data_IF_439008442812
#
_entry.id   IF_439008442812
#
_cell.length_a   1.000
_cell.length_b   1.000
_cell.length_c   1.000
_cell.angle_alpha   90.00
_cell.angle_beta   90.00
_cell.angle_gamma   90.00
#
_symmetry.space_group_name_H-M   'P 1'
#
loop_
_entity.id
_entity.type
_entity.pdbx_description
1 polymer ?
#
# COMPACT_ATOMS: atom_id res chain seq x y z
N UNK A 1 32.17 1.13 10.93
CA UNK A 1 31.34 0.08 10.41
C UNK A 1 29.58 0.27 10.61
N UNK A 2 29.50 1.42 11.42
CA UNK A 2 28.35 1.41 11.53
C UNK A 2 27.41 2.19 10.05
N UNK A 3 27.50 3.04 9.00
CA UNK A 3 27.66 3.76 8.15
C UNK A 3 27.55 2.72 7.14
N UNK A 4 28.10 1.28 7.05
CA UNK A 4 28.05 0.07 6.44
C UNK A 4 26.67 -0.75 6.33
N UNK A 5 26.18 -1.03 7.73
CA UNK A 5 25.58 -1.75 8.36
C UNK A 5 23.87 -0.70 7.73
N UNK A 6 24.31 0.77 7.82
CA UNK A 6 23.53 1.48 7.35
C UNK A 6 22.81 1.20 6.12
N UNK A 7 23.97 1.30 5.15
CA UNK A 7 23.76 0.85 3.57
C UNK A 7 23.24 -0.91 3.42
N UNK A 8 23.54 -1.27 4.08
CA UNK A 8 22.98 -2.79 4.06
C UNK A 8 21.73 -2.89 4.21
N UNK A 9 20.96 -2.47 5.67
CA UNK A 9 19.47 -2.30 5.65
C UNK A 9 19.22 -1.25 4.57
N UNK A 10 19.23 -0.17 4.43
CA UNK A 10 18.85 0.49 3.24
C UNK A 10 18.88 -0.08 1.57
N UNK A 11 19.77 -0.79 1.68
CA UNK A 11 20.00 -1.74 0.61
C UNK A 11 18.94 -2.96 0.06
N UNK A 12 18.71 -3.97 1.43
CA UNK A 12 17.85 -4.55 1.64
C UNK A 12 16.42 -4.34 1.53
N UNK A 13 15.79 -3.26 2.16
CA UNK A 13 14.72 -2.32 1.49
C UNK A 13 14.50 -2.02 0.14
N UNK A 14 15.40 -1.66 -0.83
CA UNK A 14 15.11 -1.21 -2.25
C UNK A 14 15.08 -2.86 -2.55
N UNK A 15 15.61 -3.86 -2.54
CA UNK A 15 16.00 -4.92 -2.99
C UNK A 15 14.08 -5.74 -2.94
N UNK A 16 13.63 -5.50 -1.52
CA UNK A 16 12.09 -6.02 -0.95
C UNK A 16 11.24 -5.10 -2.38
N UNK A 17 11.12 -4.33 -2.08
CA UNK A 17 10.69 -3.31 -3.14
C UNK A 17 10.56 -3.61 -4.55
N UNK A 18 11.93 -3.77 -5.05
CA UNK A 18 12.43 -4.32 -6.20
C UNK A 18 11.91 -5.90 -6.38
N UNK A 19 11.28 -6.72 -5.69
CA UNK A 19 10.89 -8.27 -5.20
C UNK A 19 12.84 -9.24 -5.74
N UNK A 20 13.55 -8.55 -5.29
CA UNK A 20 14.75 -9.43 -5.62
C UNK A 20 15.55 -10.14 -4.54
N UNK A 21 14.52 -11.23 -4.53
CA UNK A 21 14.70 -12.28 -3.41
C UNK A 21 16.15 -13.03 -3.38
N UNK A 22 16.67 -13.14 -4.49
CA UNK A 22 18.32 -13.57 -4.33
C UNK A 22 18.80 -12.87 -3.51
N UNK A 23 19.36 -11.71 -4.64
CA UNK A 23 20.01 -10.11 -3.72
C UNK A 23 19.68 -10.02 -2.31
N UNK A 24 18.36 -10.47 -1.77
CA UNK A 24 18.14 -10.23 -0.22
C UNK A 24 18.73 -11.47 0.83
N UNK A 25 18.46 -12.36 0.26
CA UNK A 25 19.57 -13.94 1.07
C UNK A 25 21.27 -13.34 1.01
N UNK A 26 21.73 -12.94 -0.56
CA UNK A 26 23.04 -12.61 -0.17
C UNK A 26 23.36 -11.35 0.89
N UNK A 27 22.36 -10.30 0.85
CA UNK A 27 22.50 -9.34 1.84
C UNK A 27 22.40 -9.36 3.03
N UNK A 28 21.70 -10.43 3.51
CA UNK A 28 21.24 -10.64 4.82
C UNK A 28 22.51 -11.22 5.42
N UNK A 29 23.05 -12.41 4.67
CA UNK A 29 24.17 -13.04 5.27
C UNK A 29 25.46 -12.15 5.31
N UNK A 30 25.62 -10.92 4.26
CA UNK A 30 26.40 -10.51 4.73
C UNK A 30 26.28 -9.20 5.74
N UNK A 31 25.38 -8.83 5.79
CA UNK A 31 24.75 -7.66 6.89
C UNK A 31 25.28 -8.55 8.37
N UNK A 32 24.70 -9.88 8.48
CA UNK A 32 24.63 -10.80 9.98
C UNK A 32 26.73 -10.80 9.99
N UNK A 33 26.87 -10.96 8.94
CA UNK A 33 28.29 -10.77 9.02
C UNK A 33 29.60 -9.55 9.36
N UNK A 34 28.75 -8.52 8.73
CA UNK A 34 29.16 -6.85 9.58
C UNK A 34 28.61 -7.14 10.94
N UNK A 35 27.70 -7.07 11.44
CA UNK A 35 26.97 -7.30 12.81
C UNK A 35 28.33 -7.76 13.71
N UNK A 36 28.27 -9.27 13.72
CA UNK A 36 29.55 -9.74 14.14
C UNK A 36 30.51 -9.28 14.56
N UNK A 37 30.92 -8.55 12.56
CA UNK A 37 32.54 -8.00 12.52
C UNK A 37 32.61 -7.04 13.55
N UNK A 38 31.61 -5.98 13.59
CA UNK A 38 31.35 -4.80 14.60
C UNK A 38 31.49 -5.43 16.05
N UNK A 39 30.93 -6.49 16.70
CA UNK A 39 30.35 -6.63 17.46
C UNK A 39 31.63 -7.03 18.48
N UNK A 40 32.35 -7.98 17.43
CA UNK A 40 33.88 -8.45 18.08
C UNK A 40 35.05 -7.38 17.91
N UNK A 41 34.50 -6.50 17.25
CA UNK A 41 35.77 -5.29 17.67
C UNK A 41 35.63 -4.56 18.22
N UNK A 42 34.18 -4.04 18.24
CA UNK A 42 33.60 -2.67 19.13
C UNK A 42 33.08 -2.38 20.48
N UNK A 43 32.50 -3.74 21.22
CA UNK A 43 31.65 -4.00 21.81
C UNK A 43 30.81 -2.95 22.40
N UNK A 44 29.98 -2.72 21.18
CA UNK A 44 29.10 -1.50 21.52
C UNK A 44 27.85 -1.58 21.89
N UNK A 45 27.46 -0.51 22.74
CA UNK A 45 26.28 -0.59 23.38
C UNK A 45 24.99 -0.78 22.39
N UNK A 46 25.15 -0.61 21.44
CA UNK A 46 23.93 -0.59 20.39
C UNK A 46 23.83 -2.08 19.82
N UNK A 47 24.76 -3.17 20.17
CA UNK A 47 24.90 -4.11 19.46
C UNK A 47 23.26 -5.03 19.40
N UNK A 48 22.62 -4.98 20.45
CA UNK A 48 21.03 -5.50 20.41
C UNK A 48 20.38 -5.12 19.57
N UNK A 49 20.67 -3.55 19.28
CA UNK A 49 19.83 -2.31 18.40
C UNK A 49 19.82 -3.23 16.79
N UNK A 50 21.38 -3.93 16.46
CA UNK A 50 21.49 -3.90 15.76
C UNK A 50 21.10 -5.74 14.88
N UNK A 51 21.10 -6.71 16.29
CA UNK A 51 21.00 -8.22 16.38
C UNK A 51 19.21 -7.92 15.84
N UNK A 52 18.25 -6.82 16.55
CA UNK A 52 17.20 -6.62 16.45
C UNK A 52 16.52 -6.40 15.30
N UNK A 53 17.37 -5.43 14.56
CA UNK A 53 16.83 -5.29 12.91
C UNK A 53 17.59 -6.30 12.04
N UNK A 54 18.55 -7.21 12.34
CA UNK A 54 18.52 -8.09 11.11
C UNK A 54 17.61 -9.28 11.93
N UNK A 55 16.49 -9.87 13.11
CA UNK A 55 15.83 -10.23 13.21
C UNK A 55 14.53 -9.94 12.81
N UNK A 56 14.23 -8.58 12.37
CA UNK A 56 13.01 -7.87 11.81
C UNK A 56 13.22 -8.28 11.09
N UNK A 57 14.41 -8.12 9.91
CA UNK A 57 14.62 -8.34 8.22
C UNK A 57 14.22 -9.80 8.73
N UNK A 58 14.70 -10.69 9.21
CA UNK A 58 14.55 -12.15 8.89
C UNK A 58 12.80 -12.71 8.72
N UNK A 59 12.18 -12.29 9.85
CA UNK A 59 11.19 -12.21 9.91
C UNK A 59 10.12 -11.70 9.37
N UNK A 60 10.63 -10.94 8.62
CA UNK A 60 9.59 -9.37 7.22
C UNK A 60 10.11 -10.89 5.79
N UNK A 61 11.18 -11.38 5.92
CA UNK A 61 10.89 -11.98 4.60
C UNK A 61 10.46 -13.56 4.79
N UNK A 62 11.07 -13.81 5.98
CA UNK A 62 9.68 -15.21 6.27
C UNK A 62 8.51 -15.25 6.10
N UNK A 63 7.74 -14.47 6.67
CA UNK A 63 6.23 -13.53 6.57
C UNK A 63 6.23 -13.45 5.15
N UNK A 64 6.37 -12.86 4.16
CA UNK A 64 6.59 -12.25 3.09
C UNK A 64 6.46 -14.00 2.11
N UNK A 65 7.07 -14.95 2.60
CA UNK A 65 7.00 -16.29 1.47
C UNK A 65 6.00 -17.11 2.47
N UNK A 66 4.72 -16.95 3.02
CA UNK A 66 3.92 -17.94 3.46
C UNK A 66 3.40 -18.45 3.00
N UNK A 67 3.17 -18.54 1.70
CA UNK A 67 2.66 -19.04 0.51
C UNK A 67 3.32 -19.04 -0.32
N UNK A 68 3.77 -20.23 -0.63
CA UNK A 68 4.79 -20.77 -1.95
C UNK A 68 4.00 -21.13 -2.81
N UNK A 69 3.94 -21.07 -4.29
CA UNK A 69 3.38 -21.54 -5.08
C UNK A 69 4.03 -22.19 -6.06
N UNK A 70 3.70 -23.84 -5.86
CA UNK A 70 4.49 -24.85 -6.67
C UNK A 70 4.08 -24.91 -7.64
N UNK A 71 5.29 -25.07 -8.78
CA UNK A 71 4.50 -25.83 -9.85
C UNK A 71 4.65 -27.13 -9.85
N UNK A 72 4.08 -28.21 -10.85
CA UNK A 72 3.78 -29.40 -10.79
C UNK A 72 4.96 -30.33 -10.46
N UNK A 73 6.10 -29.68 -11.05
CA UNK A 73 7.40 -30.12 -10.83
C UNK A 73 8.24 -29.84 -9.24
N UNK A 74 7.21 -29.27 -8.55
CA UNK A 74 8.12 -29.07 -6.74
C UNK A 74 8.91 -27.72 -6.75
N UNK A 75 8.72 -27.31 -8.26
CA UNK A 75 9.92 -25.62 -8.02
C UNK A 75 8.64 -24.69 -7.67
N UNK A 76 9.38 -23.84 -6.78
CA UNK A 76 8.89 -22.64 -7.03
C UNK A 76 8.52 -21.69 -7.95
N UNK A 77 7.32 -21.33 -7.67
CA UNK A 77 6.85 -19.78 -8.79
C UNK A 77 7.04 -18.73 -8.06
N UNK A 78 7.30 -17.79 -8.78
CA UNK A 78 7.52 -16.32 -8.14
C UNK A 78 6.28 -15.69 -8.80
N UNK A 79 4.96 -15.42 -8.26
CA UNK A 79 4.03 -14.64 -8.64
C UNK A 79 4.44 -13.33 -8.54
N UNK A 80 3.93 -12.10 -9.46
CA UNK A 80 3.89 -10.98 -9.57
C UNK A 80 2.63 -10.55 -8.95
N UNK A 81 2.74 -9.86 -8.26
CA UNK A 81 0.99 -9.53 -7.48
C UNK A 81 0.61 -7.82 -7.93
N UNK A 82 1.78 -7.70 -8.94
CA UNK A 82 1.55 -6.20 -9.43
C UNK A 82 0.32 -6.11 -10.61
N UNK A 83 -0.11 -5.00 -10.65
CA UNK A 83 -1.25 -4.56 -12.01
C UNK A 83 -0.35 -4.46 -13.51
N UNK A 84 -1.26 -5.67 -14.13
CA UNK A 84 -0.60 -5.72 -15.32
C UNK A 84 -1.64 -5.90 -16.46
N UNK A 85 -1.38 -5.39 -17.46
CA UNK A 85 -2.45 -5.68 -18.49
C UNK A 85 -3.22 -7.18 -17.97
N UNK A 86 -2.49 -7.95 -18.07
CA UNK A 86 -2.90 -9.64 -17.77
C UNK A 86 -3.80 -10.01 -16.54
N UNK A 87 -3.24 -9.38 -15.89
CA UNK A 87 -3.87 -9.49 -14.64
C UNK A 87 -4.63 -8.71 -14.04
N UNK A 88 -4.91 -7.51 -14.47
CA UNK A 88 -5.98 -6.33 -14.19
C UNK A 88 -6.89 -6.80 -15.25
N UNK A 89 -8.39 -7.10 -14.88
CA UNK A 89 -9.68 -7.28 -15.83
C UNK A 89 -10.25 -6.33 -16.52
N UNK A 90 -10.24 -6.12 -18.12
CA UNK A 90 -10.94 -5.16 -19.05
C UNK A 90 -11.55 -4.43 -18.17
N UNK A 91 -11.88 -3.30 -18.28
CA UNK A 91 -12.91 -2.53 -18.01
C UNK A 91 -13.15 -1.85 -18.71
N UNK A 92 -15.08 -1.81 -19.27
CA UNK A 92 -15.41 -1.69 -20.23
C UNK A 92 -15.18 -0.04 -19.84
N UNK A 93 -14.95 0.92 -20.81
CA UNK A 93 -14.75 2.15 -20.90
C UNK A 93 -16.32 2.34 -21.29
N UNK A 94 -17.68 3.03 -20.36
CA UNK A 94 -18.26 3.56 -20.57
C UNK A 94 -17.93 4.74 -20.07
N UNK A 95 -18.82 5.96 -20.88
CA UNK A 95 -18.72 7.52 -20.26
C UNK A 95 -19.02 8.05 -19.34
N UNK A 96 -19.72 6.77 -18.07
CA UNK A 96 -19.57 6.78 -16.98
C UNK A 96 -18.71 5.98 -15.98
N UNK A 97 -17.67 5.02 -16.72
CA UNK A 97 -16.56 4.72 -16.12
C UNK A 97 -14.90 5.17 -16.51
N UNK A 98 -14.83 5.93 -16.02
CA UNK A 98 -13.67 7.03 -16.40
C UNK A 98 -12.92 7.30 -14.91
N UNK A 99 -13.03 6.54 -14.07
CA UNK A 99 -12.23 6.69 -12.83
C UNK A 99 -11.01 6.25 -12.93
N UNK A 100 -9.98 6.58 -12.06
CA UNK A 100 -8.58 5.78 -12.08
C UNK A 100 -8.28 6.38 -10.27
N UNK A 101 -7.31 5.16 -10.33
CA UNK A 101 -6.93 5.47 -8.37
C UNK A 101 -5.72 6.12 -8.87
N UNK A 102 -5.69 7.22 -8.17
CA UNK A 102 -4.34 8.25 -7.91
C UNK A 102 -3.38 8.41 -7.25
N UNK A 103 -4.31 8.74 -5.72
CA UNK A 103 -3.94 8.93 -4.72
C UNK A 103 -3.94 7.34 -3.70
N UNK A 104 -3.24 6.88 -2.82
CA UNK A 104 -2.92 5.85 -1.86
C UNK A 104 -2.71 6.31 -0.38
N UNK A 105 -3.40 6.20 0.53
CA UNK A 105 -2.78 6.22 1.85
C UNK A 105 -2.74 5.08 2.33
N UNK A 106 -1.56 4.51 3.02
CA UNK A 106 -1.39 2.68 3.41
C UNK A 106 -1.18 3.24 4.88
N UNK A 107 -1.54 2.69 6.03
CA UNK A 107 -1.33 2.99 7.30
C UNK A 107 -1.51 1.50 7.93
N UNK A 108 -0.10 1.53 9.01
CA UNK A 108 -0.11 0.24 9.42
C UNK A 108 0.14 0.82 11.53
N UNK A 109 -1.09 0.24 11.63
CA UNK A 109 -1.15 0.67 13.47
C UNK A 109 -1.53 -0.70 14.25
N UNK A 110 -2.00 -1.38 13.69
CA UNK A 110 -1.64 -2.75 14.91
C UNK A 110 -0.65 -3.05 15.96
N UNK A 111 -1.00 -3.07 16.72
CA UNK A 111 -0.25 -4.01 18.14
C UNK A 111 1.19 -4.63 17.85
N UNK A 112 0.50 -5.89 17.15
CA UNK A 112 1.13 -7.28 16.88
C UNK A 112 1.21 -6.92 15.30
N UNK A 113 2.74 -6.64 15.07
CA UNK A 113 2.46 -6.91 13.55
C UNK A 113 4.00 -7.21 12.97
N UNK A 114 4.11 -8.10 11.76
CA UNK A 114 5.65 -8.33 11.30
C UNK A 114 5.80 -7.14 10.23
N UNK A 115 7.14 -6.40 10.62
CA UNK A 115 7.45 -4.83 10.11
C UNK A 115 9.22 -5.07 10.21
N UNK A 116 9.99 -4.04 9.41
CA UNK A 116 11.10 -3.73 9.13
C UNK A 116 10.62 -2.13 8.50
N UNK A 117 11.82 -1.17 8.87
CA UNK A 117 12.31 -0.24 8.92
C UNK A 117 11.14 0.51 8.32
N UNK A 118 9.68 0.24 9.74
CA UNK A 118 8.46 1.38 9.52
C UNK A 118 7.56 0.74 8.50
N UNK A 119 7.66 -0.34 7.84
CA UNK A 119 6.40 -0.53 7.08
C UNK A 119 6.25 -2.17 7.53
N UNK A 120 4.97 -2.35 8.01
CA UNK A 120 4.69 -3.57 8.60
C UNK A 120 4.44 -4.89 6.81
N UNK A 121 4.35 -5.90 7.34
CA UNK A 121 3.88 -6.86 5.75
C UNK A 121 3.03 -6.54 5.11
N UNK A 122 2.00 -6.00 6.02
CA UNK A 122 0.70 -5.75 5.15
C UNK A 122 0.60 -4.78 4.56
N UNK A 123 1.08 -3.38 5.12
CA UNK A 123 1.21 -2.59 4.36
C UNK A 123 2.02 -2.66 3.07
N UNK A 124 3.28 -3.43 2.87
CA UNK A 124 4.05 -4.17 2.04
C UNK A 124 3.43 -4.62 0.60
N UNK A 125 2.37 -6.03 1.37
CA UNK A 125 1.45 -6.40 0.52
C UNK A 125 1.11 -5.68 -0.54
N UNK A 126 -0.50 -4.71 0.35
CA UNK A 126 -1.09 -3.95 -0.56
C UNK A 126 0.01 -2.64 -1.45
N UNK A 127 0.81 -2.28 -0.64
CA UNK A 127 1.87 -1.38 -1.80
C UNK A 127 2.15 -2.43 -2.88
N UNK A 128 2.61 -3.72 -3.04
CA UNK A 128 2.91 -4.09 -4.03
C UNK A 128 1.41 -4.38 -5.10
N UNK A 129 0.77 -4.97 -4.45
CA UNK A 129 -0.70 -5.50 -5.26
C UNK A 129 -1.55 -3.43 -5.97
N UNK A 130 -0.65 -2.62 -5.41
CA UNK A 130 -1.41 -1.55 -5.80
C UNK A 130 -0.13 -1.17 -6.86
N UNK A 131 0.79 -1.63 -7.10
CA UNK A 131 1.80 -1.28 -7.69
C UNK A 131 1.24 -1.91 -9.41
N UNK A 132 1.56 -0.64 -10.71
CA UNK A 132 1.76 -1.29 -11.43
C UNK A 132 3.00 -1.25 -12.31
N UNK A 133 2.98 -2.72 -12.98
CA UNK A 133 4.61 -2.86 -13.64
C UNK A 133 4.82 -2.16 -15.02
N UNK A 134 5.85 -1.68 -14.81
CA UNK A 134 6.08 -0.91 -16.06
C UNK A 134 6.99 -2.20 -16.90
N UNK A 135 6.40 -1.79 -18.31
CA UNK A 135 6.71 -2.84 -19.65
C UNK A 135 8.23 -2.44 -20.22
N UNK A 136 8.70 -4.02 -19.46
CA UNK A 136 10.05 -3.95 -19.79
C UNK A 136 10.34 -3.50 -20.78
N UNK A 137 10.23 -3.99 -21.75
CA UNK A 137 9.80 -3.75 -23.63
C UNK A 137 10.30 -1.90 -23.83
N UNK A 138 9.59 -1.08 -23.33
CA UNK A 138 9.83 0.00 -23.49
C UNK A 138 11.17 0.60 -23.65
N UNK A 139 11.90 -0.02 -22.45
CA UNK A 139 13.35 0.85 -22.31
C UNK A 139 14.41 0.78 -23.85
N UNK A 140 14.04 -0.10 -24.32
CA UNK A 140 14.77 -0.21 -25.98
C UNK A 140 14.50 0.56 -27.06
N UNK A 141 13.47 1.40 -26.34
CA UNK A 141 12.69 2.54 -27.56
C UNK A 141 12.63 3.97 -27.25
N UNK A 142 13.81 4.51 -26.40
CA UNK A 142 13.76 5.63 -26.11
C UNK A 142 15.03 6.07 -26.30
N UNK A 143 16.19 5.38 -26.53
CA UNK A 143 17.39 6.03 -27.42
C UNK A 143 17.66 6.35 -28.75
N UNK A 144 17.05 6.91 -28.93
CA UNK A 144 17.42 7.72 -30.26
C UNK A 144 17.96 9.31 -29.68
N UNK A 145 19.34 9.67 -29.58
CA UNK A 145 19.77 10.81 -29.29
C UNK A 145 19.06 11.64 -30.16
N UNK A 146 19.30 12.83 -29.79
CA UNK A 146 18.34 14.32 -30.83
C UNK A 146 19.36 14.82 -31.59
N UNK A 147 18.59 14.25 -32.54
CA UNK A 147 19.29 14.76 -34.18
C UNK A 147 19.17 16.57 -34.51
N UNK A 148 20.22 16.97 -34.61
CA UNK A 148 19.96 18.52 -34.80
C UNK A 148 19.26 18.15 -36.01
N UNK A 149 18.62 19.93 -35.78
CA UNK A 149 17.86 20.36 -36.96
C UNK A 149 18.59 20.74 -38.37
N UNK A 150 18.14 19.88 -39.21
CA UNK A 150 18.43 20.17 -40.53
C UNK A 150 17.01 21.16 -41.13
N UNK A 151 17.11 22.49 -41.57
CA UNK A 151 16.01 23.04 -42.18
C UNK A 151 16.08 22.52 -44.08
N UNK A 152 15.48 21.62 -44.45
CA UNK A 152 15.42 21.85 -45.98
C UNK A 152 13.89 21.98 -46.76
N UNK A 153 13.15 22.94 -46.81
CA UNK A 153 11.99 22.83 -47.82
C UNK A 153 12.24 21.68 -49.38
N UNK A 154 11.27 20.78 -49.38
CA UNK A 154 10.93 20.90 -50.67
C UNK A 154 9.50 20.36 -51.00
N UNK A 155 8.53 20.92 -52.47
CA UNK A 155 7.18 21.07 -52.41
C UNK A 155 7.59 20.16 -53.40
N UNK A 156 6.65 19.08 -53.69
CA UNK A 156 6.54 18.24 -55.05
C UNK A 156 5.08 17.48 -54.73
N UNK A 157 3.98 17.90 -55.68
CA UNK A 157 2.57 17.36 -56.16
C UNK A 157 2.84 16.24 -56.74
N UNK A 158 2.35 15.14 -56.39
CA UNK A 158 1.77 14.83 -57.88
C UNK A 158 0.90 13.19 -57.42
N UNK A 159 0.08 13.67 -58.16
CA UNK A 159 -1.31 12.53 -57.45
C UNK A 159 -0.91 10.92 -57.88
N UNK A 160 -1.70 10.03 -57.22
CA UNK A 160 -2.52 8.82 -57.60
C UNK A 160 -2.91 8.23 -56.90
N UNK A 161 -4.21 7.65 -57.23
CA UNK A 161 -5.34 7.28 -56.41
C UNK A 161 -5.06 5.67 -57.13
N UNK A 162 -4.74 4.85 -55.89
CA UNK A 162 -4.74 3.92 -55.73
C UNK A 162 -5.86 3.81 -54.53
N UNK A 163 -7.02 2.70 -54.63
CA UNK A 163 -7.62 2.06 -53.51
C UNK A 163 -7.37 1.09 -53.00
N UNK A 164 -7.04 1.28 -51.49
CA UNK A 164 -6.65 0.36 -51.13
C UNK A 164 -7.51 0.43 -49.85
N UNK A 165 -8.23 -0.65 -49.19
CA UNK A 165 -9.09 -0.56 -47.79
C UNK A 165 -8.07 0.39 -47.01
N UNK A 166 -9.78 0.84 -46.49
CA UNK A 166 -9.13 1.52 -44.87
C UNK A 166 -8.27 0.54 -43.76
N UNK A 167 -6.98 0.14 -43.85
CA UNK A 167 -6.41 -0.45 -42.76
C UNK A 167 -6.76 0.61 -41.57
N UNK A 168 -8.00 0.33 -40.91
CA UNK A 168 -7.73 1.02 -39.64
C UNK A 168 -6.08 1.64 -39.10
N UNK A 169 -5.56 2.91 -39.25
CA UNK A 169 -5.04 2.93 -38.30
C UNK A 169 -5.39 2.82 -36.98
N UNK A 170 -4.36 2.20 -36.15
CA UNK A 170 -4.14 1.93 -34.53
C UNK A 170 -4.55 3.33 -33.95
N UNK A 171 -5.75 3.62 -33.72
CA UNK A 171 -5.82 5.00 -32.73
C UNK A 171 -5.76 4.66 -31.21
N UNK A 172 -5.09 3.49 -31.45
CA UNK A 172 -4.92 2.53 -30.21
C UNK A 172 -3.31 2.33 -29.05
N UNK A 173 -2.29 2.99 -29.92
CA UNK A 173 -1.23 3.30 -29.21
C UNK A 173 -0.90 4.37 -28.39
N UNK A 174 -1.94 5.26 -28.15
CA UNK A 174 -2.03 6.11 -27.04
C UNK A 174 -3.07 5.58 -25.68
N UNK A 175 -3.07 4.22 -25.78
CA UNK A 175 -3.60 3.48 -24.20
C UNK A 175 -2.65 4.55 -23.30
N UNK A 176 -3.67 5.34 -22.33
CA UNK A 176 -2.83 6.45 -22.00
C UNK A 176 -2.04 5.75 -21.03
N UNK A 177 -0.78 5.92 -20.88
CA UNK A 177 0.57 5.15 -20.09
C UNK A 177 -0.35 5.72 -18.79
N UNK A 178 -1.28 4.96 -18.17
CA UNK A 178 -1.57 5.06 -16.25
C UNK A 178 -0.01 5.40 -15.30
N UNK A 179 -0.31 6.04 -14.87
CA UNK A 179 1.28 6.20 -13.72
C UNK A 179 0.81 5.36 -12.97
N UNK A 180 1.71 5.13 -11.69
CA UNK A 180 1.68 4.61 -10.74
C UNK A 180 1.13 5.75 -9.92
N UNK A 181 0.08 5.41 -9.45
CA UNK A 181 -0.58 5.93 -7.87
C UNK A 181 0.36 6.56 -7.05
N UNK A 182 0.48 7.55 -6.39
CA UNK A 182 1.06 8.09 -5.22
C UNK A 182 0.60 7.83 -4.38
N UNK A 183 1.74 7.07 -2.94
CA UNK A 183 1.25 6.49 -2.00
C UNK A 183 1.84 6.99 -0.90
N UNK A 184 1.39 7.15 0.18
CA UNK A 184 1.61 7.98 1.54
C UNK A 184 1.77 6.80 2.32
N UNK A 185 3.08 6.21 2.95
CA UNK A 185 2.92 5.20 3.52
C UNK A 185 2.78 5.83 5.32
N UNK A 186 2.35 5.31 5.81
CA UNK A 186 1.86 6.01 7.49
C UNK A 186 2.02 5.26 8.63
N UNK A 187 3.03 5.04 9.36
CA UNK A 187 3.12 3.89 10.57
C UNK A 187 3.35 3.98 11.57
N UNK A 188 2.28 3.72 12.50
CA UNK A 188 1.74 4.54 13.55
C UNK A 188 1.23 5.69 13.78
N UNK A 189 0.93 6.17 12.70
CA UNK A 189 0.25 7.91 12.62
C UNK A 189 -0.52 8.18 13.63
N UNK A 190 -0.84 9.61 14.23
CA UNK A 190 -1.61 10.13 15.14
C UNK A 190 -2.66 10.34 14.30
N UNK A 191 -4.43 10.37 15.08
CA UNK A 191 -5.22 11.07 14.18
C UNK A 191 -4.89 12.23 12.97
N UNK A 192 -4.32 13.38 13.78
CA UNK A 192 -4.04 13.87 13.02
C UNK A 192 -3.16 14.03 11.72
N UNK A 193 -2.05 13.58 11.85
CA UNK A 193 -1.56 12.77 10.49
C UNK A 193 -2.66 12.33 9.77
N UNK A 194 -3.25 11.37 10.27
CA UNK A 194 -4.25 10.82 8.94
C UNK A 194 -5.49 11.73 8.72
N UNK A 195 -5.68 12.83 9.17
CA UNK A 195 -6.53 13.37 8.55
C UNK A 195 -5.86 14.47 7.65
N UNK A 196 -4.44 15.46 8.06
CA UNK A 196 -3.69 15.80 7.35
C UNK A 196 -3.46 15.39 5.96
N UNK A 197 -2.86 14.13 5.63
CA UNK A 197 -3.29 12.94 4.64
C UNK A 197 -3.94 12.61 3.70
N UNK A 198 -5.60 12.23 4.37
CA UNK A 198 -6.48 12.27 3.71
C UNK A 198 -7.36 13.74 2.95
N UNK A 199 -6.91 14.96 3.83
CA UNK A 199 -6.85 16.31 3.36
C UNK A 199 -6.22 16.94 1.99
N UNK A 200 -4.79 16.30 2.20
CA UNK A 200 -3.96 16.46 1.11
C UNK A 200 -3.86 15.55 0.09
N UNK A 201 -4.50 14.26 0.03
CA UNK A 201 -4.60 13.41 -0.86
C UNK A 201 -6.37 13.96 -2.02
N UNK A 202 -7.12 13.60 -0.93
CA UNK A 202 -8.39 14.82 -1.76
C UNK A 202 -8.43 16.10 -2.37
N UNK A 203 -7.44 16.78 -1.61
CA UNK A 203 -7.15 17.89 -2.35
C UNK A 203 -6.17 17.77 -3.71
N UNK A 204 -5.43 16.67 -4.18
CA UNK A 204 -4.85 16.75 -4.76
C UNK A 204 -5.25 16.00 -6.04
N UNK A 205 -6.57 15.23 -5.61
CA UNK A 205 -7.38 14.85 -6.60
C UNK A 205 -7.56 15.18 -7.98
N UNK A 206 -7.26 14.97 -8.92
CA UNK A 206 -8.23 14.95 -9.86
C UNK A 206 -9.70 15.09 -10.62
N UNK A 207 -10.39 15.54 -11.05
CA UNK A 207 -11.40 14.91 -11.21
C UNK A 207 -12.24 13.79 -11.13
N UNK A 208 -11.15 12.79 -11.83
CA UNK A 208 -11.87 11.20 -12.42
C UNK A 208 -10.76 10.73 -11.35
N UNK A 209 -10.09 11.36 -10.28
CA UNK A 209 -9.24 10.47 -9.46
C UNK A 209 -10.13 9.97 -8.28
N UNK A 210 -9.83 8.70 -7.89
CA UNK A 210 -9.94 7.76 -6.73
C UNK A 210 -8.81 8.20 -5.87
N UNK A 211 -9.35 8.38 -4.52
CA UNK A 211 -8.59 7.88 -3.23
C UNK A 211 -8.67 6.75 -2.48
N UNK A 212 -7.63 6.28 -2.32
CA UNK A 212 -7.75 4.51 -1.40
C UNK A 212 -7.24 4.96 -0.58
N UNK A 213 -7.53 4.43 0.41
CA UNK A 213 -7.53 4.23 2.08
C UNK A 213 -7.03 2.86 2.89
N UNK A 214 -6.15 2.53 2.93
CA UNK A 214 -6.33 1.27 3.71
C UNK A 214 -5.58 1.61 4.80
N UNK A 215 -5.90 0.87 5.96
CA UNK A 215 -5.82 0.69 7.50
C UNK A 215 -5.94 -0.80 8.34
N UNK A 216 -4.70 -0.64 8.42
CA UNK A 216 -4.44 -1.99 9.18
C UNK A 216 -4.02 -1.66 11.26
N UNK A 217 -5.25 -1.69 11.76
CA UNK A 217 -5.64 -1.23 13.18
C UNK A 217 -6.32 -1.90 14.37
N UNK A 218 -6.06 -1.54 15.49
CA UNK A 218 -6.49 -2.41 16.72
C UNK A 218 -7.97 -1.01 16.77
N UNK A 219 -8.83 -1.98 16.92
CA UNK A 219 -10.63 -1.30 16.69
C UNK A 219 -10.48 -0.38 18.60
N UNK A 220 -11.37 1.04 18.13
CA UNK A 220 -11.98 1.43 19.64
C UNK A 220 -13.19 0.61 19.50
N UNK A 221 -13.79 0.39 20.47
CA UNK A 221 -15.10 -0.23 20.23
C UNK A 221 -16.01 1.11 20.91
N UNK A 222 -17.29 0.59 20.83
CA UNK A 222 -18.59 1.27 21.82
C UNK A 222 -18.40 1.58 23.20
N UNK A 223 -18.36 2.52 23.87
CA UNK A 223 -18.14 2.80 24.94
C UNK A 223 -19.81 3.22 25.43
N UNK A 224 -20.66 3.45 24.72
CA UNK A 224 -22.03 4.20 25.38
C UNK A 224 -23.10 2.51 25.18
N UNK A 225 -24.45 3.07 25.89
CA UNK A 225 -25.02 1.96 25.42
C UNK A 225 -26.15 2.20 24.74
N UNK A 226 -26.41 3.59 24.30
CA UNK A 226 -27.61 4.19 23.33
C UNK A 226 -26.51 4.44 22.07
N UNK A 227 -27.01 4.08 20.87
CA UNK A 227 -25.97 4.68 19.57
C UNK A 227 -27.05 5.37 19.01
N UNK A 228 -26.79 6.55 19.09
CA UNK A 228 -27.89 7.80 18.48
C UNK A 228 -26.87 7.71 17.47
N UNK A 229 -25.71 7.96 17.05
CA UNK A 229 -25.01 8.50 16.19
C UNK A 229 -23.78 7.74 15.61
N UNK A 230 -24.27 6.50 14.54
CA UNK A 230 -24.06 5.75 14.01
C UNK A 230 -22.30 5.96 14.17
N UNK A 231 -22.13 7.45 13.04
CA UNK A 231 -20.83 7.73 12.94
C UNK A 231 -19.86 7.46 13.55
N UNK A 232 -20.11 7.51 15.20
CA UNK A 232 -19.68 7.77 16.17
C UNK A 232 -19.49 7.14 17.41
N UNK A 233 -20.51 6.29 17.60
CA UNK A 233 -20.86 5.93 18.57
C UNK A 233 -20.68 4.10 18.69
N UNK A 234 -20.66 3.70 17.24
CA UNK A 234 -20.20 2.36 17.03
C UNK A 234 -18.93 2.26 17.53
N UNK A 235 -17.87 3.34 18.27
CA UNK A 235 -16.42 3.04 17.93
C UNK A 235 -15.84 2.98 16.58
N UNK A 236 -14.39 3.27 16.27
CA UNK A 236 -13.96 3.06 15.37
C UNK A 236 -12.48 2.64 15.23
N UNK A 237 -11.24 2.97 14.97
CA UNK A 237 -10.35 2.42 14.68
C UNK A 237 -9.09 3.32 15.36
N UNK A 238 -7.95 2.61 16.47
CA UNK A 238 -7.36 3.11 17.07
C UNK A 238 -6.40 3.90 16.00
N UNK A 239 -5.96 5.18 16.52
CA UNK A 239 -4.71 5.58 15.80
C UNK A 239 -3.27 5.87 17.53
N UNK A 240 -2.47 6.11 16.71
CA UNK A 240 -1.21 5.92 17.68
C UNK A 240 -1.31 6.96 18.49
N UNK A 241 -1.05 7.38 19.54
CA UNK A 241 -0.97 8.56 20.61
C UNK A 241 0.24 8.23 21.00
N UNK A 242 0.95 10.13 20.98
CA UNK A 242 2.77 10.32 21.37
C UNK A 242 2.51 10.72 22.54
N UNK A 243 2.41 10.20 23.65
CA UNK A 243 2.15 10.36 24.55
C UNK A 243 1.37 11.64 25.19
N UNK A 244 0.21 11.57 25.49
CA UNK A 244 -0.66 12.27 26.53
C UNK A 244 -1.53 11.55 27.46
N UNK A 245 -0.82 10.55 28.40
CA UNK A 245 -0.96 9.49 29.53
C UNK A 245 -1.24 10.45 30.63
N UNK A 246 -1.34 11.38 30.71
CA UNK A 246 -1.26 12.32 31.83
C UNK A 246 -2.59 12.89 32.26
N UNK A 247 -3.67 13.28 31.26
CA UNK A 247 -5.04 14.18 31.68
C UNK A 247 -6.51 13.49 31.70
N UNK A 248 -6.66 12.22 31.13
CA UNK A 248 -7.96 11.42 31.20
C UNK A 248 -8.20 10.56 32.74
N UNK A 249 -7.44 10.53 33.69
CA UNK A 249 -8.49 9.49 34.79
C UNK A 249 -9.33 10.90 35.65
N UNK A 250 -10.24 10.82 34.49
CA UNK A 250 -11.47 11.83 35.50
C UNK A 250 -12.49 10.62 35.20
N UNK A 251 -12.75 9.93 35.70
CA UNK A 251 -13.42 8.98 36.27
C UNK A 251 -14.61 9.59 35.97
N UNK A 252 -16.42 10.06 34.66
CA UNK A 252 -17.08 10.40 35.54
C UNK A 252 -17.94 10.75 34.04
N UNK A 253 -17.15 11.08 32.94
CA UNK A 253 -17.98 11.52 31.82
C UNK A 253 -17.41 10.78 30.53
N UNK A 254 -18.13 10.02 29.70
CA UNK A 254 -18.21 9.51 28.67
C UNK A 254 -17.55 10.03 27.38
N UNK A 255 -16.64 10.50 27.39
CA UNK A 255 -15.55 11.44 26.36
C UNK A 255 -15.43 9.49 25.30
N UNK A 256 -15.79 10.39 23.81
CA UNK A 256 -14.96 9.93 23.07
C UNK A 256 -13.56 9.46 23.03
N UNK A 257 -13.00 8.36 22.74
CA UNK A 257 -11.40 8.03 22.27
C UNK A 257 -11.09 9.51 21.18
N UNK A 258 -9.93 9.97 21.75
CA UNK A 258 -9.84 11.16 21.07
C UNK A 258 -8.75 10.62 20.00
N UNK A 259 -8.24 9.68 20.18
CA UNK A 259 -6.74 9.48 19.23
C UNK A 259 -7.40 7.94 18.16
N UNK A 260 -8.65 7.98 18.15
CA UNK A 260 -9.82 7.11 17.50
C UNK A 260 -10.50 7.62 15.56
N UNK A 261 -9.65 6.88 14.87
CA UNK A 261 -10.74 7.54 13.43
C UNK A 261 -12.31 6.62 13.91
N UNK A 262 -13.02 7.91 13.61
CA UNK A 262 -14.52 7.22 13.21
C UNK A 262 -15.15 7.22 11.86
N UNK A 263 -15.84 6.35 11.83
CA UNK A 263 -16.72 6.55 10.94
C UNK A 263 -16.91 7.86 9.86
N UNK A 264 -17.32 8.66 11.26
CA UNK A 264 -17.86 10.06 11.28
C UNK A 264 -16.89 10.99 10.68
N UNK A 265 -15.49 11.08 10.93
CA UNK A 265 -14.43 11.70 10.69
C UNK A 265 -14.18 11.32 8.94
N UNK A 266 -14.74 10.43 7.93
CA UNK A 266 -14.77 10.06 6.60
C UNK A 266 -15.93 11.17 5.92
N UNK A 267 -16.67 11.33 6.41
CA UNK A 267 -17.75 11.59 6.31
C UNK A 267 -17.33 13.45 4.97
N UNK A 268 -16.72 14.15 5.39
CA UNK A 268 -15.77 14.85 4.73
C UNK A 268 -15.65 14.52 3.52
N UNK A 269 -14.66 13.38 3.27
CA UNK A 269 -14.30 13.01 2.40
C UNK A 269 -14.65 12.22 1.06
N UNK A 270 -15.89 12.07 1.54
CA UNK A 270 -16.76 11.59 0.81
C UNK A 270 -17.52 12.17 -0.59
N UNK A 271 -17.08 13.54 -0.25
CA UNK A 271 -16.97 14.70 -1.39
C UNK A 271 -16.14 14.41 -2.66
N UNK A 272 -15.17 13.53 -2.90
CA UNK A 272 -15.06 13.41 -3.81
C UNK A 272 -14.90 11.19 -4.02
N UNK A 273 -14.31 10.37 -4.71
CA UNK A 273 -14.41 9.27 -5.40
C UNK A 273 -13.55 8.52 -3.86
N UNK A 274 -13.85 7.47 -2.83
CA UNK A 274 -13.24 7.28 -2.12
C UNK A 274 -13.62 5.53 -1.97
N UNK A 275 -12.01 4.94 -1.93
CA UNK A 275 -12.32 3.53 -1.80
C UNK A 275 -11.94 3.25 -0.26
N UNK A 276 -11.83 2.29 0.55
CA UNK A 276 -11.71 2.36 2.32
C UNK A 276 -11.71 0.26 2.61
N UNK A 277 -10.18 0.69 2.55
CA UNK A 277 -9.73 -1.01 3.50
C UNK A 277 -10.14 -0.69 4.66
N UNK A 278 -10.64 -1.37 5.73
CA UNK A 278 -10.29 -1.60 7.26
C UNK A 278 -10.01 -2.92 7.69
N UNK A 279 -8.70 -2.66 7.92
CA UNK A 279 -8.41 -4.66 8.10
C UNK A 279 -8.12 -4.20 10.25
N UNK A 280 -9.23 -4.36 10.73
CA UNK A 280 -9.46 -3.89 12.14
C UNK A 280 -10.29 -5.31 12.70
N UNK A 281 -10.31 -6.04 14.38
CA UNK A 281 -11.50 -5.97 15.23
C UNK A 281 -12.73 -5.61 15.14
N UNK A 282 -12.65 -3.84 15.17
CA UNK A 282 -14.05 -3.46 14.90
C UNK A 282 -13.89 -2.81 13.29
N UNK A 283 -13.52 -3.16 12.55
CA UNK A 283 -14.06 -3.00 11.26
C UNK A 283 -15.47 -2.91 10.86
N UNK A 284 -16.45 -3.26 10.95
CA UNK A 284 -17.75 -3.86 10.91
C UNK A 284 -18.67 -1.61 11.08
N UNK A 285 -17.79 -1.24 12.52
CA UNK A 285 -18.11 0.49 12.26
C UNK A 285 -18.44 0.92 11.16
N UNK A 286 -17.44 0.82 9.92
CA UNK A 286 -17.35 1.61 8.91
C UNK A 286 -18.55 0.95 8.25
N UNK A 287 -19.82 -0.06 8.41
CA UNK A 287 -20.57 -0.61 7.56
C UNK A 287 -21.54 0.26 6.46
N UNK A 288 -21.85 1.56 7.94
CA UNK A 288 -23.22 2.69 7.69
C UNK A 288 -22.71 3.99 7.20
N UNK A 289 -21.63 4.02 6.17
CA UNK A 289 -21.05 5.62 6.42
C UNK A 289 -22.49 5.92 4.91
N UNK A 290 -23.45 6.97 5.66
CA UNK A 290 -24.34 7.92 4.67
C UNK A 290 -23.61 8.13 3.59
N UNK A 291 -23.85 8.46 2.58
CA UNK A 291 -23.54 8.58 1.05
C UNK A 291 -24.49 10.41 0.87
N UNK A 292 -23.39 11.31 1.87
CA UNK A 292 -24.37 12.43 1.47
C UNK A 292 -24.14 13.44 0.25
N UNK A 293 -23.19 13.18 -0.32
CA UNK A 293 -22.89 13.94 -1.67
C UNK A 293 -22.29 13.03 -2.88
N UNK A 294 -23.49 11.72 -2.59
CA UNK A 294 -23.77 11.10 -4.10
C UNK A 294 -22.33 10.81 -4.98
N UNK A 295 -21.15 10.82 -4.81
CA UNK A 295 -20.18 10.21 -5.02
C UNK A 295 -19.73 8.47 -4.80
N UNK A 296 -19.12 7.97 -5.41
CA UNK A 296 -18.66 7.08 -5.91
C UNK A 296 -18.23 6.25 -4.09
N UNK A 297 -18.42 5.55 -3.20
CA UNK A 297 -17.70 5.18 -2.05
C UNK A 297 -17.59 3.33 -1.81
N UNK A 298 -16.47 3.19 -1.93
CA UNK A 298 -16.81 1.69 -1.24
C UNK A 298 -15.97 1.17 -0.13
N UNK A 299 -16.42 0.41 0.99
CA UNK A 299 -16.00 0.13 2.20
C UNK A 299 -15.50 -1.92 1.82
N UNK A 300 -14.30 -2.12 1.87
CA UNK A 300 -14.01 -3.50 2.39
C UNK A 300 -13.68 -3.40 4.07
N UNK A 301 -14.53 -4.36 4.84
CA UNK A 301 -13.86 -4.73 5.88
C UNK A 301 -13.57 -6.10 5.77
N UNK A 302 -12.37 -6.05 7.02
CA UNK A 302 -11.97 -7.55 7.04
C UNK A 302 -13.04 -8.57 8.30
N UNK A 303 -12.82 -10.00 8.28
CA UNK A 303 -13.76 -10.56 8.76
C UNK A 303 -13.29 -10.55 10.22
N UNK A 304 -14.33 -10.39 11.12
CA UNK A 304 -14.53 -10.55 12.52
C UNK A 304 -13.68 -11.67 13.41
N UNK A 305 -14.54 -12.78 12.71
CA UNK A 305 -13.67 -13.88 13.36
C UNK A 305 -12.62 -14.98 12.40
N UNK A 306 -12.07 -15.38 12.48
CA UNK A 306 -10.88 -16.47 12.13
C UNK A 306 -10.86 -17.56 12.63
N UNK A 307 -10.72 -19.28 11.74
CA UNK A 307 -10.59 -20.15 12.07
C UNK A 307 -9.39 -20.21 12.67
N UNK A 308 -9.69 -20.94 14.28
CA UNK A 308 -8.78 -21.58 14.98
C UNK A 308 -7.36 -21.20 14.71
N UNK A 309 -7.57 -22.21 13.87
CA UNK A 309 -5.95 -23.23 13.08
C UNK A 309 -5.03 -21.93 12.44
N UNK A 310 -6.35 -20.92 12.10
CA UNK A 310 -5.53 -19.91 11.02
C UNK A 310 -4.81 -18.42 12.21
N UNK A 311 -5.44 -18.75 13.42
CA UNK A 311 -5.04 -17.72 14.10
C UNK A 311 -3.58 -17.70 14.60
N UNK A 312 -3.05 -18.44 15.38
CA UNK A 312 -1.70 -19.09 15.56
C UNK A 312 -0.63 -18.58 14.35
N UNK A 313 -1.14 -19.20 13.31
CA UNK A 313 -0.43 -19.00 12.18
C UNK A 313 -0.18 -17.32 11.46
N UNK A 314 -1.47 -16.81 11.66
CA UNK A 314 -1.57 -15.48 11.16
C UNK A 314 -1.18 -14.05 11.70
N UNK A 315 -0.87 -14.30 13.14
CA UNK A 315 -0.62 -13.81 14.14
C UNK A 315 0.66 -13.23 14.04
N UNK A 316 1.73 -13.55 13.75
CA UNK A 316 3.06 -13.31 12.83
C UNK A 316 3.32 -13.16 11.85
N UNK A 317 2.77 -13.54 10.82
CA UNK A 317 2.65 -13.25 9.61
C UNK A 317 1.70 -12.23 8.70
N UNK A 318 1.21 -11.73 9.66
CA UNK A 318 0.19 -10.15 9.09
C UNK A 318 -1.32 -11.04 8.95
N UNK A 319 -2.28 -9.83 8.21
CA UNK A 319 -3.42 -10.25 8.32
C UNK A 319 -3.92 -11.12 7.31
N UNK A 320 -4.56 -11.92 7.34
CA UNK A 320 -5.17 -13.29 6.74
C UNK A 320 -5.87 -12.10 6.01
N UNK A 321 -6.60 -10.95 5.84
CA UNK A 321 -7.44 -10.76 4.98
C UNK A 321 -6.80 -10.07 3.67
N UNK A 322 -5.53 -9.19 4.30
CA UNK A 322 -4.36 -8.53 3.45
C UNK A 322 -3.48 -9.49 2.93
N UNK A 323 -3.33 -11.02 3.11
CA UNK A 323 -3.06 -11.75 2.48
C UNK A 323 -4.03 -12.55 1.02
N UNK A 324 -5.20 -12.10 1.85
CA UNK A 324 -6.37 -12.54 0.36
C UNK A 324 -6.68 -11.47 -0.66
N UNK A 325 -5.94 -9.90 0.06
CA UNK A 325 -6.09 -9.25 -1.18
C UNK A 325 -5.22 -8.98 -2.29
N UNK A 326 -3.79 -9.93 -1.30
CA UNK A 326 -2.34 -9.92 -1.80
C UNK A 326 -2.43 -10.78 -2.77
N UNK A 327 -3.00 -12.54 -2.59
CA UNK A 327 -3.06 -13.39 -3.26
C UNK A 327 -4.48 -13.92 -3.23
N UNK A 328 -5.34 -13.73 -3.79
CA UNK A 328 -6.52 -14.48 -3.85
C UNK A 328 -6.75 -15.74 -3.82
#
# INVERSE_FOLDING_TARGET
>A
MVKKLRYYARFIVVCLLLRRVGAIRELLAELDKQIVDYTSTYEPDDQLEWSLVLEEIKTFVKADSIVNVLHADQSSVILSHRLTPLTTPPVEKSTMMNLSLQEIILIGNASEQVKFSEMTIDMFRMMQTLEREKNRDEVNHVSDPPSRASFEKSYSITSNKTLAYPMMANHDVNSSRRENPHKYILYKPTITQIMMFLATGFKELPANGVLLMYISADGCFQTSKHVNDLGYDCGGIMASSKREMELTNKKGVHVKEIHCLYPGDLYAFTRKPLFVIIDSDNSFAFQYIPRYFGHPFVVLMSPQELPDKLHEQLQHNGSLFTLFLHSP
#
